data_IF_011803928123
#
_entry.id   IF_011803928123
#
_cell.length_a   1.000
_cell.length_b   1.000
_cell.length_c   1.000
_cell.angle_alpha   90.00
_cell.angle_beta   90.00
_cell.angle_gamma   90.00
#
_symmetry.space_group_name_H-M   'P 1'
#
loop_
_entity.id
_entity.type
_entity.pdbx_description
1 polymer ?
#
# COMPACT_ATOMS: atom_id res chain seq x y z
N UNK A 1 34.52 23.68 8.00
CA UNK A 1 34.79 23.11 6.48
C UNK A 1 34.18 21.60 6.83
N UNK A 2 34.09 20.98 8.06
CA UNK A 2 33.70 19.58 8.40
C UNK A 2 31.69 19.49 8.21
N UNK A 3 31.31 20.89 8.99
CA UNK A 3 29.91 20.50 9.22
C UNK A 3 29.25 20.65 7.77
N UNK A 4 29.74 21.64 6.84
CA UNK A 4 29.22 22.43 5.73
C UNK A 4 28.60 20.14 4.70
N UNK A 5 29.71 20.19 4.83
CA UNK A 5 30.11 18.15 4.27
C UNK A 5 29.02 17.55 4.51
N UNK A 6 28.68 17.36 6.43
CA UNK A 6 27.99 16.59 6.74
C UNK A 6 26.54 16.90 6.20
N UNK A 7 25.91 18.23 6.18
CA UNK A 7 24.93 18.33 6.15
C UNK A 7 24.44 18.85 4.47
N UNK A 8 25.49 18.21 3.58
CA UNK A 8 25.69 18.20 2.12
C UNK A 8 24.93 16.86 2.07
N UNK A 9 25.64 16.00 2.99
CA UNK A 9 25.54 14.41 2.74
C UNK A 9 23.86 14.20 3.56
N UNK A 10 23.56 14.69 4.63
CA UNK A 10 22.11 14.43 5.24
C UNK A 10 21.07 14.82 4.36
N UNK A 11 21.49 15.74 3.63
CA UNK A 11 20.11 16.48 2.64
C UNK A 11 20.39 15.50 1.15
N UNK A 12 21.66 14.64 0.96
CA UNK A 12 21.53 14.00 0.41
C UNK A 12 20.70 12.53 0.27
N UNK A 13 21.12 11.86 2.06
CA UNK A 13 20.34 10.79 2.08
C UNK A 13 19.02 11.03 2.33
N UNK A 14 18.63 12.59 2.93
CA UNK A 14 17.56 12.61 2.75
C UNK A 14 16.67 12.57 1.50
N UNK A 15 17.07 13.10 0.45
CA UNK A 15 16.43 13.33 -1.17
C UNK A 15 16.08 11.68 -1.47
N UNK A 16 17.27 11.18 -1.71
CA UNK A 16 17.23 9.48 -1.31
C UNK A 16 16.19 8.75 -0.76
N UNK A 17 16.08 9.07 0.36
CA UNK A 17 14.89 8.40 1.32
C UNK A 17 13.65 9.14 1.09
N UNK A 18 13.46 10.07 0.09
CA UNK A 18 12.37 10.36 -0.31
C UNK A 18 11.73 9.50 -2.05
N UNK A 19 12.73 9.36 -2.68
CA UNK A 19 13.10 9.06 -4.05
C UNK A 19 12.82 7.70 -3.83
N UNK A 20 13.55 6.83 -3.16
CA UNK A 20 13.09 5.45 -2.80
C UNK A 20 11.63 5.65 -1.93
N UNK A 21 10.89 6.07 -0.96
CA UNK A 21 9.85 5.70 -0.69
C UNK A 21 8.83 6.16 -2.07
N UNK A 22 9.30 7.10 -2.35
CA UNK A 22 8.32 7.71 -4.37
C UNK A 22 8.19 6.18 -4.96
N UNK A 23 9.39 6.05 -5.18
CA UNK A 23 9.57 4.48 -6.03
C UNK A 23 9.00 3.43 -5.67
N UNK A 24 8.72 2.97 -4.24
CA UNK A 24 8.58 1.68 -3.43
C UNK A 24 7.07 2.06 -3.16
N UNK A 25 6.63 3.10 -3.15
CA UNK A 25 4.88 3.51 -3.33
C UNK A 25 4.00 3.57 -3.92
N UNK A 26 5.23 3.43 -5.27
CA UNK A 26 4.28 4.32 -6.47
C UNK A 26 4.32 3.22 -8.25
N UNK A 27 6.15 2.59 -8.22
CA UNK A 27 6.20 2.11 -9.19
C UNK A 27 6.57 0.62 -8.85
N UNK A 28 7.01 -0.13 -7.63
CA UNK A 28 7.54 -1.39 -7.17
C UNK A 28 6.17 -2.19 -6.54
N UNK A 29 5.08 -1.27 -6.39
CA UNK A 29 3.99 -1.96 -5.54
C UNK A 29 3.04 -1.98 -6.81
N UNK A 30 2.14 -3.23 -6.28
CA UNK A 30 0.97 -3.79 -6.79
C UNK A 30 -0.14 -3.21 -6.60
N UNK A 31 -0.95 -2.69 -7.61
CA UNK A 31 -2.15 -1.72 -7.58
C UNK A 31 -3.51 -2.33 -7.77
N UNK A 32 -4.19 -2.29 -6.35
CA UNK A 32 -5.60 -3.05 -6.23
C UNK A 32 -6.78 -2.05 -6.77
N UNK A 33 -7.56 -2.05 -7.08
CA UNK A 33 -8.34 -1.43 -7.71
C UNK A 33 -9.80 -1.57 -7.18
N UNK A 34 -10.22 -0.62 -6.08
CA UNK A 34 -11.33 -0.52 -5.18
C UNK A 34 -12.84 -0.58 -6.50
N UNK A 35 -13.63 -1.18 -6.64
CA UNK A 35 -14.72 -1.39 -7.49
C UNK A 35 -15.65 -1.15 -6.20
N UNK A 36 -16.51 -0.20 -6.30
CA UNK A 36 -17.81 -0.58 -4.89
C UNK A 36 -16.91 -1.29 -3.48
N UNK A 37 -18.11 -2.88 -3.34
CA UNK A 37 -17.46 -2.90 -2.40
C UNK A 37 -16.40 -4.46 -2.79
N UNK A 38 -16.26 -4.30 -4.09
CA UNK A 38 -14.95 -5.03 -3.94
C UNK A 38 -13.50 -4.41 -4.73
N UNK A 39 -12.69 -5.47 -4.25
CA UNK A 39 -11.54 -5.11 -4.63
C UNK A 39 -11.14 -6.19 -6.05
N UNK A 40 -10.74 -5.52 -7.38
CA UNK A 40 -10.20 -5.96 -8.44
C UNK A 40 -8.63 -5.88 -8.78
N UNK A 41 -7.92 -7.06 -8.88
CA UNK A 41 -6.40 -6.86 -9.32
C UNK A 41 -6.45 -7.92 -10.45
N UNK A 42 -5.59 -7.68 -11.52
CA UNK A 42 -5.22 -8.31 -12.69
C UNK A 42 -6.60 -9.02 -13.18
N UNK A 43 -7.08 -10.13 -13.07
CA UNK A 43 -8.34 -11.26 -13.26
C UNK A 43 -8.90 -11.59 -12.01
N UNK A 44 -8.95 -11.17 -10.84
CA UNK A 44 -9.33 -11.44 -9.79
C UNK A 44 -10.01 -10.46 -9.02
N UNK A 45 -11.32 -11.72 -8.55
CA UNK A 45 -12.38 -10.05 -7.74
C UNK A 45 -12.25 -10.72 -6.25
N UNK A 46 -12.33 -9.60 -5.24
CA UNK A 46 -12.31 -9.67 -3.77
C UNK A 46 -13.32 -9.20 -3.71
N UNK A 47 -14.01 -10.34 -2.81
CA UNK A 47 -15.12 -9.60 -2.01
C UNK A 47 -15.01 -9.40 -0.34
N UNK A 48 -15.32 -8.29 0.45
CA UNK A 48 -15.49 -7.86 1.30
C UNK A 48 -16.19 -9.56 2.25
N UNK A 49 -15.70 -9.48 3.72
CA UNK A 49 -15.47 -10.95 4.52
C UNK A 49 -15.95 -10.23 5.65
N UNK A 50 -14.92 -9.87 6.49
CA UNK A 50 -14.77 -9.65 7.78
C UNK A 50 -13.73 -8.52 7.89
N UNK A 51 -13.37 -8.47 8.87
CA UNK A 51 -11.91 -7.10 9.32
C UNK A 51 -11.10 -7.98 10.69
N UNK A 52 -10.70 -9.15 9.95
CA UNK A 52 -9.55 -10.11 10.49
C UNK A 52 -7.96 -9.15 10.30
N UNK A 53 -7.46 -8.44 11.33
CA UNK A 53 -5.70 -7.89 10.89
C UNK A 53 -5.02 -8.76 11.85
N UNK A 54 -5.70 -10.37 12.17
CA UNK A 54 -4.86 -11.31 13.09
C UNK A 54 -3.77 -11.71 11.67
N UNK A 55 -2.63 -12.39 11.85
CA UNK A 55 -1.64 -12.84 11.39
C UNK A 55 -1.43 -12.16 9.57
N UNK A 56 -1.64 -10.77 10.12
CA UNK A 56 -1.29 -10.26 8.87
C UNK A 56 0.25 -10.53 8.23
N UNK A 57 0.61 -10.17 7.14
CA UNK A 57 2.36 -11.12 6.31
C UNK A 57 2.86 -9.13 6.10
N UNK A 58 3.65 -9.49 4.76
CA UNK A 58 4.13 -8.17 4.21
C UNK A 58 2.60 -7.28 3.10
N UNK A 59 3.30 -6.27 3.44
CA UNK A 59 2.53 -5.00 2.18
C UNK A 59 2.65 -5.89 0.66
N UNK A 60 1.48 -6.19 0.03
CA UNK A 60 1.63 -6.61 -1.44
C UNK A 60 1.30 -5.59 -2.61
N UNK A 61 0.45 -4.57 -2.02
CA UNK A 61 -0.19 -3.87 -2.84
C UNK A 61 -0.47 -2.63 -2.37
N UNK A 62 -0.55 -1.48 -2.84
CA UNK A 62 -1.63 -0.29 -2.70
C UNK A 62 -3.04 -0.23 -3.62
N UNK A 63 -4.39 -0.12 -2.39
CA UNK A 63 -5.75 -0.21 -3.17
C UNK A 63 -5.46 1.29 -3.59
N UNK A 64 -6.74 1.82 -4.13
CA UNK A 64 -6.90 2.87 -5.15
C UNK A 64 -8.72 3.02 -5.66
N UNK A 65 -9.35 3.80 -5.32
CA UNK A 65 -10.94 3.91 -6.00
C UNK A 65 -10.65 4.46 -7.53
N UNK A 66 -11.26 3.95 -8.42
CA UNK A 66 -11.02 4.37 -9.75
C UNK A 66 -12.13 5.38 -10.19
N UNK A 67 -11.08 5.97 -10.92
CA UNK A 67 -12.06 7.44 -10.95
C UNK A 67 -12.19 8.36 -10.40
N UNK A 68 -12.02 8.38 -9.13
CA UNK A 68 -11.11 9.45 -8.05
C UNK A 68 -9.89 9.92 -8.81
N UNK A 69 -9.50 11.57 -8.44
CA UNK A 69 -8.40 11.76 -8.76
C UNK A 69 -7.60 11.56 -7.41
N UNK A 70 -6.32 10.70 -7.29
CA UNK A 70 -6.12 10.71 -5.98
C UNK A 70 -5.77 12.35 -5.55
N UNK A 71 -5.89 12.29 -4.30
CA UNK A 71 -6.14 13.41 -3.67
C UNK A 71 -4.34 13.16 -2.79
N UNK A 72 -3.68 14.18 -3.22
CA UNK A 72 -2.04 14.37 -2.01
C UNK A 72 -1.95 13.36 -0.71
N UNK A 73 -3.49 13.25 0.04
CA UNK A 73 -3.62 12.53 1.08
C UNK A 73 -3.16 11.38 1.02
N UNK A 74 -3.86 10.87 -0.29
CA UNK A 74 -3.64 8.82 -0.87
C UNK A 74 -2.41 8.79 -1.26
N UNK A 75 -1.55 10.36 -1.22
CA UNK A 75 -0.34 10.07 -1.68
C UNK A 75 0.85 9.84 -0.49
N UNK A 76 0.30 10.47 0.79
CA UNK A 76 1.11 10.18 2.09
C UNK A 76 0.61 8.98 2.92
N UNK A 77 -0.53 9.36 2.46
CA UNK A 77 -1.57 8.06 3.48
C UNK A 77 -2.07 7.01 2.39
N UNK A 78 -1.50 6.01 1.66
CA UNK A 78 -2.20 5.02 0.76
C UNK A 78 -2.56 4.04 1.52
N UNK A 79 -3.85 3.52 1.25
CA UNK A 79 -4.36 2.54 2.02
C UNK A 79 -3.08 1.29 1.69
N UNK A 80 -2.95 0.47 2.10
CA UNK A 80 -2.29 -0.62 2.02
C UNK A 80 -2.76 -1.83 1.70
N UNK A 81 -2.41 -2.51 0.74
CA UNK A 81 -2.59 -4.42 0.85
C UNK A 81 -1.80 -4.98 1.46
N UNK A 82 -2.54 -6.13 2.31
CA UNK A 82 -1.88 -6.41 3.15
C UNK A 82 -1.75 -8.31 2.67
N UNK A 83 -1.16 -9.19 2.31
CA UNK A 83 -1.08 -10.21 2.37
C UNK A 83 -1.53 -11.30 3.39
N UNK A 84 -1.66 -12.13 3.58
CA UNK A 84 -1.91 -13.08 4.90
C UNK A 84 -0.43 -13.70 5.33
N UNK A 85 0.09 -14.61 6.15
CA UNK A 85 1.52 -15.34 6.45
C UNK A 85 1.01 -16.51 6.14
N UNK A 86 1.40 -17.58 5.37
CA UNK A 86 1.60 -18.59 4.45
C UNK A 86 0.78 -18.49 3.69
N UNK A 87 -0.18 -17.48 2.97
CA UNK A 87 -1.32 -17.61 1.72
C UNK A 87 -0.29 -16.79 0.24
N UNK A 88 0.28 -17.98 0.32
CA UNK A 88 1.20 -17.38 -1.04
C UNK A 88 0.70 -17.16 -2.38
N UNK A 89 -0.85 -17.32 -2.66
CA UNK A 89 -1.61 -17.18 -3.52
C UNK A 89 -2.61 -15.86 -3.75
N UNK A 90 -2.45 -15.34 -2.34
CA UNK A 90 -3.34 -14.11 -2.00
C UNK A 90 -4.68 -14.56 -2.21
N UNK A 91 -5.52 -15.60 -1.41
CA UNK A 91 -7.04 -15.51 -1.33
C UNK A 91 -7.43 -15.22 -0.51
N UNK A 92 -6.53 -14.31 0.17
CA UNK A 92 -6.88 -13.09 1.28
C UNK A 92 -6.27 -12.13 1.33
N UNK A 93 -6.32 -10.67 1.28
CA UNK A 93 -6.02 -10.27 1.47
C UNK A 93 -6.59 -8.60 2.58
N UNK A 94 -5.65 -7.57 3.38
CA UNK A 94 -6.30 -6.88 4.15
C UNK A 94 -6.17 -5.34 3.38
N UNK A 95 -7.51 -4.60 3.37
CA UNK A 95 -6.62 -3.40 3.07
C UNK A 95 -6.72 -2.72 4.06
N UNK A 96 -5.54 -2.03 4.33
CA UNK A 96 -5.74 -1.01 5.65
C UNK A 96 -5.38 0.30 5.08
N UNK A 97 -7.07 1.20 5.53
CA UNK A 97 -6.55 2.82 5.67
C UNK A 97 -5.86 3.52 6.47
N UNK A 98 -6.28 5.11 6.66
CA UNK A 98 -6.09 5.77 7.84
C UNK A 98 -6.66 4.67 8.99
N UNK A 99 -5.65 5.59 10.07
CA UNK A 99 -6.57 4.86 11.75
C UNK A 99 -6.76 3.54 12.04
N UNK A 100 -5.92 3.00 10.84
CA UNK A 100 -5.97 1.50 11.40
C UNK A 100 -6.97 0.68 11.14
N UNK A 101 -7.86 1.42 10.54
CA UNK A 101 -9.47 0.96 9.44
C UNK A 101 -9.11 -0.06 8.37
N UNK A 102 -9.59 -1.21 8.67
CA UNK A 102 -9.58 -1.73 7.38
C UNK A 102 -9.85 -2.95 7.06
N UNK A 103 -10.69 -4.01 6.35
CA UNK A 103 -11.19 -5.35 6.01
C UNK A 103 -10.16 -6.25 5.10
N UNK A 104 -10.73 -7.22 5.39
CA UNK A 104 -10.25 -8.32 4.67
C UNK A 104 -11.35 -8.83 3.70
N UNK A 105 -10.47 -9.00 2.25
CA UNK A 105 -11.67 -9.46 1.71
C UNK A 105 -11.01 -10.79 0.70
N UNK A 106 -11.88 -11.33 0.37
CA UNK A 106 -11.32 -12.87 -0.43
C UNK A 106 -11.80 -13.23 -1.24
N UNK A 107 -10.85 -14.13 -1.98
CA UNK A 107 -10.91 -13.83 -3.79
C UNK A 107 -12.12 -14.84 -4.01
N UNK A 108 -12.65 -14.35 -5.18
CA UNK A 108 -13.97 -15.17 -5.50
C UNK A 108 -13.21 -16.00 -6.78
#
# INVERSE_FOLDING_TARGET
MKMRKVWASAVILFLLAVSFYFLNTRVWVDKYEINGDAILFENNKYVYAESDADHLGKTIGIAYSEGKKRGITDYIWPEWVYGYKGDKAHRRIFVRGLMDMGGTYIRQ
#
